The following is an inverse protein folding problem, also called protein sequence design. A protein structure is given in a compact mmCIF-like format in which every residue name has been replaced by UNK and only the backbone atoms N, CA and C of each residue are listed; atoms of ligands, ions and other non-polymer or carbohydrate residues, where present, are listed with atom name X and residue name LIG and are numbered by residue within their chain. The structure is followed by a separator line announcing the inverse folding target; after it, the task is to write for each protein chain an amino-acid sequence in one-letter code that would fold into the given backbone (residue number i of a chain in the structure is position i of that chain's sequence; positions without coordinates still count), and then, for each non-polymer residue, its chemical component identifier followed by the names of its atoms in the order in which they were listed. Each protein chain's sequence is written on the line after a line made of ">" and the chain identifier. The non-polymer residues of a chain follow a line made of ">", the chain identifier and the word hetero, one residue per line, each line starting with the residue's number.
data_IF_274162476460
#
_entry.id   IF_274162476460
#
_cell.length_a   1.000
_cell.length_b   1.000
_cell.length_c   1.000
_cell.angle_alpha   90.00
_cell.angle_beta   90.00
_cell.angle_gamma   90.00
#
_symmetry.space_group_name_H-M   'P 1'
#
loop_
_entity.id
_entity.type
_entity.pdbx_description
1 polymer ?
#
# COMPACT_ATOMS: atom_id res chain seq x y z
N UNK A 1 -14.52 35.31 -48.33
CA UNK A 1 -13.58 34.05 -48.24
C UNK A 1 -12.46 34.13 -47.68
N UNK A 2 -12.37 34.27 -45.97
CA UNK A 2 -12.43 32.91 -45.26
C UNK A 2 -10.69 33.00 -45.17
N UNK A 3 -10.44 33.65 -44.07
CA UNK A 3 -8.59 33.54 -43.55
C UNK A 3 -8.10 32.42 -43.69
N UNK A 4 -6.75 32.50 -43.97
CA UNK A 4 -6.21 31.65 -43.37
C UNK A 4 -5.21 31.50 -42.25
N UNK A 5 -5.95 30.53 -41.61
CA UNK A 5 -5.60 29.56 -40.19
C UNK A 5 -4.68 28.56 -40.35
N UNK A 6 -3.71 28.27 -40.15
CA UNK A 6 -2.46 27.55 -40.15
C UNK A 6 -2.40 26.15 -40.07
N UNK A 7 -1.14 25.65 -40.58
CA UNK A 7 -1.54 24.18 -40.38
C UNK A 7 -1.51 23.33 -38.70
N UNK A 8 -3.10 22.27 -38.74
CA UNK A 8 -2.94 21.34 -38.00
C UNK A 8 -1.82 20.74 -37.63
N UNK A 9 -0.60 21.20 -36.72
CA UNK A 9 -0.48 20.04 -36.11
C UNK A 9 -0.74 18.59 -35.82
N UNK A 10 -0.43 17.20 -35.87
CA UNK A 10 -0.43 16.58 -35.32
C UNK A 10 -0.29 16.37 -33.67
N UNK A 11 -1.68 16.11 -33.20
CA UNK A 11 -1.80 16.09 -31.78
C UNK A 11 -1.00 15.21 -30.92
N UNK A 12 0.50 15.25 -30.25
CA UNK A 12 1.36 14.68 -29.36
C UNK A 12 0.59 14.08 -28.54
N UNK A 13 0.42 12.37 -28.80
CA UNK A 13 -0.05 11.32 -27.59
C UNK A 13 1.28 11.48 -26.94
N UNK A 14 0.80 12.38 -25.65
CA UNK A 14 1.77 12.38 -24.63
C UNK A 14 1.33 10.92 -23.65
N UNK A 15 2.65 9.93 -24.55
CA UNK A 15 2.47 8.59 -23.42
C UNK A 15 3.44 8.91 -22.28
N UNK A 16 2.53 8.70 -20.86
CA UNK A 16 3.22 9.04 -19.84
C UNK A 16 4.10 7.70 -19.16
N UNK A 17 4.92 7.60 -19.87
CA UNK A 17 6.03 6.59 -19.32
C UNK A 17 6.10 6.66 -18.33
N UNK A 18 5.88 5.51 -17.33
CA UNK A 18 6.07 5.33 -16.05
C UNK A 18 7.40 4.77 -15.99
N UNK A 19 7.83 6.29 -15.36
CA UNK A 19 9.10 6.29 -14.90
C UNK A 19 9.56 5.29 -14.12
N UNK A 20 9.76 4.12 -14.09
CA UNK A 20 10.63 3.33 -13.11
C UNK A 20 11.79 3.54 -12.91
N UNK A 21 11.98 4.79 -11.66
CA UNK A 21 13.47 5.45 -11.40
C UNK A 21 13.45 4.88 -9.80
N UNK A 22 14.21 3.70 -9.62
CA UNK A 22 14.88 3.40 -8.64
C UNK A 22 15.72 4.65 -7.79
N UNK A 23 15.27 5.09 -6.90
CA UNK A 23 15.38 5.99 -6.17
C UNK A 23 15.37 5.79 -4.52
N UNK A 24 16.32 5.25 -3.99
CA UNK A 24 16.40 4.55 -2.38
C UNK A 24 15.93 5.74 -1.28
N UNK A 25 14.40 5.47 -1.90
CA UNK A 25 13.49 6.63 -0.69
C UNK A 25 12.02 6.31 -0.44
N UNK A 26 12.18 5.39 0.93
CA UNK A 26 11.39 4.83 1.11
C UNK A 26 9.91 5.27 0.44
N UNK A 27 9.43 4.80 -0.81
CA UNK A 27 7.41 4.94 -0.19
C UNK A 27 6.78 4.47 0.77
N UNK A 28 6.33 5.62 1.79
CA UNK A 28 5.98 5.42 3.44
C UNK A 28 4.27 4.77 2.81
N UNK A 29 4.86 3.51 2.89
CA UNK A 29 3.54 2.78 2.62
C UNK A 29 3.13 2.31 4.10
N UNK A 30 1.54 3.06 4.48
CA UNK A 30 1.33 2.81 5.40
C UNK A 30 0.39 1.67 5.34
N UNK A 31 0.89 0.85 6.94
CA UNK A 31 0.10 -0.75 6.65
C UNK A 31 -1.03 -0.85 7.92
N UNK A 32 -1.83 -1.33 7.62
CA UNK A 32 -2.55 -1.07 8.77
C UNK A 32 -3.17 -3.05 8.99
N UNK A 33 -3.23 -3.30 10.36
CA UNK A 33 -3.23 -4.58 10.71
C UNK A 33 -4.58 -4.54 11.59
N UNK A 34 -6.02 -5.64 11.02
CA UNK A 34 -7.30 -5.97 11.79
C UNK A 34 -7.47 -6.82 13.12
N UNK A 35 -7.97 -6.49 14.20
CA UNK A 35 -7.67 -7.17 15.23
C UNK A 35 -8.50 -8.66 15.46
N UNK A 36 -7.63 -9.66 15.95
CA UNK A 36 -8.21 -10.73 15.44
C UNK A 36 -9.52 -11.17 16.22
N UNK A 37 -9.46 -10.59 17.35
CA UNK A 37 -11.00 -10.06 18.24
C UNK A 37 -12.43 -10.02 17.14
N UNK A 38 -13.16 -11.23 17.43
CA UNK A 38 -14.86 -11.03 16.61
C UNK A 38 -15.65 -9.64 16.93
N UNK A 39 -15.09 -9.13 18.81
CA UNK A 39 -15.86 -8.22 18.89
C UNK A 39 -15.93 -6.65 18.70
N UNK A 40 -14.08 -6.77 18.34
CA UNK A 40 -13.11 -5.59 18.74
C UNK A 40 -13.33 -5.62 16.49
N UNK A 41 -12.26 -5.91 15.85
CA UNK A 41 -12.53 -5.70 14.50
C UNK A 41 -11.90 -4.66 13.51
N UNK A 42 -11.35 -3.82 14.75
CA UNK A 42 -10.82 -2.81 14.64
C UNK A 42 -9.52 -2.44 13.98
N UNK A 43 -9.29 -1.62 13.09
CA UNK A 43 -7.96 -1.58 12.29
C UNK A 43 -7.22 -0.59 12.84
N UNK A 44 -5.96 -1.26 13.09
CA UNK A 44 -4.42 -0.05 13.87
C UNK A 44 -3.74 0.09 12.80
N UNK A 45 -3.37 0.89 12.66
CA UNK A 45 -2.11 2.22 11.71
C UNK A 45 -0.89 1.47 12.05
N UNK A 46 0.43 0.57 11.50
CA UNK A 46 1.39 -0.17 12.09
C UNK A 46 2.31 1.45 11.03
N UNK A 47 3.31 1.20 12.11
CA UNK A 47 4.32 2.38 11.75
C UNK A 47 5.43 1.54 10.54
N UNK A 48 6.27 2.45 9.74
CA UNK A 48 6.60 1.64 8.47
C UNK A 48 7.80 1.02 8.91
N UNK A 49 8.10 0.73 9.97
CA UNK A 49 9.33 -0.02 10.39
C UNK A 49 8.44 -1.73 10.22
N UNK A 50 7.62 -1.57 11.07
CA UNK A 50 6.27 -3.30 11.22
C UNK A 50 5.93 -3.91 9.90
N UNK A 51 6.37 -4.94 9.61
CA UNK A 51 6.08 -5.83 8.48
C UNK A 51 4.55 -7.01 9.32
N UNK A 52 3.81 -6.43 8.61
CA UNK A 52 2.23 -7.32 8.89
C UNK A 52 2.57 -9.14 8.73
N UNK A 53 3.58 -9.29 7.82
CA UNK A 53 3.66 -10.71 7.58
C UNK A 53 4.54 -11.42 8.31
N UNK A 54 4.97 -10.78 9.11
CA UNK A 54 5.88 -10.76 10.26
C UNK A 54 4.68 -10.70 12.02
N UNK A 55 3.77 -10.52 11.92
CA UNK A 55 2.79 -9.83 13.00
C UNK A 55 1.86 -11.43 13.31
N UNK A 56 1.80 -11.86 14.31
CA UNK A 56 1.24 -13.37 14.39
C UNK A 56 -0.57 -13.24 13.65
N UNK A 57 -0.83 -14.28 13.56
CA UNK A 57 -2.33 -14.69 12.78
C UNK A 57 -2.87 -14.02 14.11
N UNK A 58 -3.14 -14.42 15.34
CA UNK A 58 -3.70 -13.91 16.58
C UNK A 58 -3.70 -12.39 16.96
N UNK A 59 -3.36 -11.86 16.02
CA UNK A 59 -2.50 -10.18 16.84
C UNK A 59 -4.08 -9.14 17.01
N UNK A 60 -3.80 -8.82 18.30
CA UNK A 60 -4.48 -8.17 18.71
C UNK A 60 -4.29 -6.21 19.06
N UNK A 61 -5.58 -5.50 19.32
CA UNK A 61 -4.76 -3.95 19.91
C UNK A 61 -4.03 -4.22 21.17
N UNK A 62 -3.65 -5.09 22.32
CA UNK A 62 -3.15 -5.27 23.44
C UNK A 62 -1.15 -4.99 22.61
N UNK A 63 -1.25 -5.63 21.44
CA UNK A 63 -0.09 -5.83 20.50
C UNK A 63 0.86 -4.97 19.96
N UNK A 64 -0.37 -3.86 20.19
CA UNK A 64 0.19 -2.25 19.53
C UNK A 64 0.68 -1.72 19.89
N UNK A 65 2.33 -1.28 19.58
CA UNK A 65 3.22 -0.51 20.32
C UNK A 65 2.72 1.41 20.18
N UNK A 66 1.63 1.39 19.09
CA UNK A 66 1.19 2.34 19.68
C UNK A 66 -0.01 2.70 20.66
N UNK A 67 0.80 3.29 21.87
CA UNK A 67 -0.32 3.70 22.81
C UNK A 67 -1.43 4.25 22.69
N UNK A 68 -1.77 5.16 22.05
CA UNK A 68 -2.88 6.00 21.77
C UNK A 68 -3.99 4.71 21.15
N UNK A 69 -3.72 3.86 20.66
CA UNK A 69 -4.41 2.82 19.76
C UNK A 69 -4.01 1.59 20.33
N UNK A 70 -3.79 1.20 21.58
CA UNK A 70 -2.89 -0.27 22.37
C UNK A 70 -4.14 -0.57 22.94
N UNK A 71 -5.66 -0.54 22.39
CA UNK A 71 -6.88 -1.11 23.37
C UNK A 71 -7.93 -1.35 22.63
N UNK A 72 -8.69 -2.45 22.60
CA UNK A 72 -10.06 -2.73 21.29
C UNK A 72 -10.92 -1.47 22.31
N UNK A 73 -10.89 -0.81 23.29
CA UNK A 73 -12.14 0.42 23.86
C UNK A 73 -11.40 1.21 23.15
N UNK A 74 -10.20 1.76 22.37
CA UNK A 74 -10.46 2.86 21.75
C UNK A 74 -10.66 2.54 20.38
N UNK A 75 -11.38 3.81 19.90
CA UNK A 75 -11.71 3.91 18.28
C UNK A 75 -10.96 3.74 17.50
N UNK A 76 -11.32 2.98 16.11
CA UNK A 76 -10.46 2.95 14.86
C UNK A 76 -9.94 4.38 15.05
N UNK A 77 -9.13 4.17 14.14
CA UNK A 77 -8.21 5.99 13.03
C UNK A 77 -9.16 5.94 11.58
N UNK A 78 -9.70 7.30 11.73
CA UNK A 78 -10.02 7.49 10.32
C UNK A 78 -9.23 7.74 9.21
N UNK A 79 -9.05 6.35 8.24
CA UNK A 79 -8.19 7.08 6.86
C UNK A 79 -9.23 7.71 6.66
N UNK A 80 -8.05 8.49 5.89
CA UNK A 80 -8.57 9.31 4.83
C UNK A 80 -8.08 9.59 3.07
N UNK A 81 -7.43 8.47 3.25
CA UNK A 81 -6.96 8.29 1.44
C UNK A 81 -7.98 7.78 0.58
N UNK A 82 -7.57 7.48 -0.26
CA UNK A 82 -8.37 7.17 -1.68
C UNK A 82 -8.66 5.80 -1.65
N UNK A 83 -9.82 5.15 -2.14
CA UNK A 83 -10.12 3.34 -2.23
C UNK A 83 -8.48 3.01 -3.48
N UNK A 84 -8.95 3.91 -4.41
CA UNK A 84 -7.71 3.63 -5.74
C UNK A 84 -6.11 3.02 -4.78
N UNK A 85 -5.98 3.79 -3.71
CA UNK A 85 -4.63 4.09 -3.01
C UNK A 85 -4.53 2.44 -2.65
N UNK A 86 -5.46 2.09 -2.15
CA UNK A 86 -5.90 0.58 -1.35
C UNK A 86 -5.19 -0.45 -1.87
N UNK A 87 -3.79 -1.27 -1.39
CA UNK A 87 -3.33 -2.74 -2.40
C UNK A 87 -3.66 -3.48 -0.60
N UNK A 88 -4.51 -4.32 -1.27
CA UNK A 88 -4.38 -5.75 0.12
C UNK A 88 -3.38 -6.75 -0.80
N UNK A 89 -2.46 -6.64 0.08
CA UNK A 89 -0.96 -7.69 -0.08
C UNK A 89 -1.04 -8.39 1.56
N UNK A 90 -0.53 -9.78 1.28
CA UNK A 90 -0.23 -10.18 2.61
C UNK A 90 1.46 -9.97 2.95
N UNK A 91 2.13 -9.13 1.37
CA UNK A 91 3.42 -8.72 1.55
C UNK A 91 3.65 -7.42 1.80
N UNK A 92 4.51 -6.72 2.43
CA UNK A 92 4.60 -5.18 1.72
C UNK A 92 5.28 -5.00 0.57
N UNK A 93 5.04 -3.64 0.23
CA UNK A 93 6.01 -3.12 -1.29
C UNK A 93 7.66 -3.22 -0.74
N UNK A 94 8.17 -4.03 -2.05
CA UNK A 94 9.66 -4.58 -1.54
C UNK A 94 10.22 -5.62 -0.91
N UNK A 95 8.91 -6.71 -0.43
CA UNK A 95 9.13 -7.79 -0.03
C UNK A 95 9.76 -8.89 -1.22
N UNK A 96 10.90 -9.59 -0.98
CA UNK A 96 11.49 -10.38 -2.24
C UNK A 96 10.75 -11.56 -1.71
N UNK A 97 9.71 -12.07 -2.33
CA UNK A 97 9.44 -13.76 -2.14
C UNK A 97 9.96 -14.87 -3.22
N UNK A 98 10.08 -15.77 -2.68
CA UNK A 98 10.61 -16.92 -3.16
C UNK A 98 10.19 -17.84 -4.33
N UNK A 99 9.89 -17.75 -5.39
CA UNK A 99 9.52 -18.07 -6.63
C UNK A 99 10.25 -19.34 -7.23
N UNK A 100 9.41 -21.18 -6.88
CA UNK A 100 9.65 -22.07 -7.54
C UNK A 100 8.95 -22.60 -8.81
N UNK A 101 9.55 -22.50 -10.06
CA UNK A 101 9.33 -22.76 -10.92
C UNK A 101 9.62 -24.30 -11.32
N UNK A 102 8.76 -24.97 -11.81
CA UNK A 102 8.50 -26.67 -12.13
C UNK A 102 9.53 -26.52 -13.25
N UNK A 103 10.51 -27.42 -13.06
CA UNK A 103 11.52 -27.69 -13.89
C UNK A 103 12.70 -27.35 -13.83
N UNK A 104 13.51 -26.31 -12.88
CA UNK A 104 14.38 -25.42 -12.51
C UNK A 104 15.23 -25.95 -11.71
N UNK A 105 16.73 -26.01 -11.94
CA UNK A 105 17.70 -25.63 -12.56
C UNK A 105 17.10 -26.87 -13.95
N UNK A 106 17.04 -28.16 -13.87
CA UNK A 106 16.25 -28.97 -14.82
C UNK A 106 15.84 -30.30 -13.84
#
# INVERSE_FOLDING_TARGET
>A
YMGTDPEEAPEEEEEEEDGGSGSGSGRRCTAWIQCSYPSCEKWRRLSSDVDPSALPEDWSCSQNPDLQYNRCSVPEETWSGSEDEVVYATYFPGSIVWAKQYGYPW
#
